data_IF_663121033562
#
_entry.id   IF_663121033562
#
_cell.length_a   1.000
_cell.length_b   1.000
_cell.length_c   1.000
_cell.angle_alpha   90.00
_cell.angle_beta   90.00
_cell.angle_gamma   90.00
#
_symmetry.space_group_name_H-M   'P 1'
#
loop_
_entity.id
_entity.type
_entity.pdbx_description
1 polymer ?
#
# COMPACT_ATOMS: atom_id res chain seq x y z
N UNK A 1 11.70 15.09 -44.96
CA UNK A 1 10.39 14.40 -43.51
C UNK A 1 9.70 13.38 -44.04
N UNK A 2 9.35 14.05 -45.75
CA UNK A 2 8.13 12.74 -46.31
C UNK A 2 8.53 11.76 -47.00
N UNK A 3 10.16 11.84 -46.85
CA UNK A 3 10.91 10.92 -47.76
C UNK A 3 11.42 9.60 -46.66
N UNK A 4 11.65 9.95 -45.56
CA UNK A 4 11.48 8.84 -44.34
C UNK A 4 10.55 8.65 -44.02
N UNK A 5 9.22 8.76 -44.32
CA UNK A 5 8.12 8.04 -44.08
C UNK A 5 7.76 7.09 -44.75
N UNK A 6 8.07 7.18 -46.37
CA UNK A 6 7.86 6.18 -46.98
C UNK A 6 8.34 4.92 -46.76
N UNK A 7 10.11 5.05 -46.37
CA UNK A 7 10.66 4.13 -46.04
C UNK A 7 10.00 3.57 -44.92
N UNK A 8 9.68 4.08 -44.29
CA UNK A 8 9.27 3.37 -42.76
C UNK A 8 7.91 2.82 -42.86
N UNK A 9 6.93 2.92 -43.05
CA UNK A 9 5.45 2.60 -43.38
C UNK A 9 4.94 3.01 -44.53
N UNK A 10 3.57 2.42 -44.42
CA UNK A 10 2.64 1.80 -45.71
C UNK A 10 1.98 3.51 -46.64
N UNK A 11 1.94 3.07 -47.80
CA UNK A 11 1.68 4.76 -48.44
C UNK A 11 0.36 5.15 -47.78
N UNK A 12 -0.62 4.24 -47.61
CA UNK A 12 -2.02 3.88 -46.68
C UNK A 12 -1.45 4.72 -45.23
N UNK A 13 -0.68 4.69 -44.11
CA UNK A 13 -0.21 5.37 -43.18
C UNK A 13 0.42 6.74 -43.32
N UNK A 14 1.69 6.64 -44.38
CA UNK A 14 2.09 8.26 -44.83
C UNK A 14 0.55 9.21 -45.21
N UNK A 15 -0.03 8.94 -45.75
CA UNK A 15 -1.44 9.72 -45.75
C UNK A 15 -2.29 10.15 -44.50
N UNK A 16 -2.34 9.30 -43.86
CA UNK A 16 -2.89 9.68 -42.79
C UNK A 16 -2.01 10.40 -41.56
N UNK A 17 -0.90 9.95 -41.22
CA UNK A 17 -0.01 10.25 -40.69
C UNK A 17 0.57 12.11 -41.09
N UNK A 18 0.54 12.43 -42.50
CA UNK A 18 0.84 13.69 -42.68
C UNK A 18 -0.47 14.66 -42.72
N UNK A 19 -1.47 14.37 -41.69
CA UNK A 19 -2.60 14.83 -41.56
C UNK A 19 -2.92 15.57 -40.05
N UNK A 20 -1.55 14.79 -39.55
CA UNK A 20 -1.09 15.29 -38.29
C UNK A 20 -0.71 16.57 -37.48
N UNK A 21 -1.12 17.69 -37.43
CA UNK A 21 -0.91 19.19 -37.68
C UNK A 21 0.33 19.11 -36.36
N UNK A 22 1.53 18.78 -36.66
CA UNK A 22 2.92 19.12 -35.70
C UNK A 22 2.96 20.60 -35.80
N UNK A 23 3.20 20.93 -34.37
CA UNK A 23 3.38 22.89 -34.02
C UNK A 23 4.41 22.90 -35.01
N UNK A 24 3.80 24.17 -35.60
CA UNK A 24 4.29 25.19 -36.55
C UNK A 24 5.56 26.00 -35.97
N UNK A 25 5.56 25.83 -34.97
CA UNK A 25 7.05 26.79 -34.41
C UNK A 25 8.43 25.88 -34.42
N UNK A 26 8.27 25.03 -35.40
CA UNK A 26 9.40 23.60 -35.43
C UNK A 26 10.52 23.68 -34.07
N UNK A 27 10.11 23.53 -33.02
CA UNK A 27 10.51 23.54 -31.75
C UNK A 27 11.40 22.02 -31.95
N UNK A 28 12.76 21.71 -31.16
CA UNK A 28 12.82 20.55 -31.16
C UNK A 28 11.98 19.72 -30.24
N UNK A 29 12.20 18.88 -30.17
CA UNK A 29 11.60 17.33 -29.35
C UNK A 29 11.92 17.55 -27.87
N UNK A 30 11.46 17.35 -26.76
CA UNK A 30 11.99 17.27 -24.94
C UNK A 30 10.58 16.37 -24.99
N UNK A 31 11.40 15.88 -23.61
CA UNK A 31 10.47 15.19 -22.72
C UNK A 31 9.30 15.76 -21.89
N UNK A 32 8.14 15.14 -22.37
CA UNK A 32 7.54 15.57 -21.46
C UNK A 32 6.67 14.79 -20.41
N UNK A 33 6.46 15.47 -19.40
CA UNK A 33 6.02 14.16 -18.30
C UNK A 33 4.54 15.05 -18.01
N UNK A 34 3.59 14.27 -18.56
CA UNK A 34 1.89 14.40 -18.40
C UNK A 34 1.54 14.81 -16.60
N UNK A 35 1.72 13.90 -15.96
CA UNK A 35 1.51 13.64 -14.08
C UNK A 35 1.81 15.39 -14.34
N UNK A 36 3.23 15.88 -13.86
CA UNK A 36 3.39 17.07 -13.25
C UNK A 36 3.02 18.43 -14.31
N UNK A 37 2.36 19.20 -13.48
CA UNK A 37 2.35 20.67 -14.26
C UNK A 37 3.36 21.55 -15.02
N UNK A 38 4.53 21.03 -14.54
CA UNK A 38 6.08 21.80 -15.13
C UNK A 38 6.33 20.59 -16.39
N UNK A 39 5.76 19.42 -16.18
CA UNK A 39 5.76 18.40 -17.87
C UNK A 39 7.27 17.67 -17.47
N UNK A 40 8.20 18.05 -16.64
CA UNK A 40 9.62 17.35 -16.07
C UNK A 40 9.34 16.41 -15.08
N UNK A 41 10.05 14.97 -16.19
CA UNK A 41 9.88 13.91 -15.53
C UNK A 41 10.69 13.60 -14.24
N UNK A 42 10.46 12.61 -13.04
CA UNK A 42 11.21 12.52 -11.84
C UNK A 42 10.85 11.10 -11.42
N UNK A 43 11.98 10.16 -11.18
CA UNK A 43 11.44 9.12 -10.56
C UNK A 43 10.35 9.15 -9.18
N UNK A 44 10.70 10.67 -8.44
CA UNK A 44 9.54 10.63 -7.46
C UNK A 44 8.19 10.91 -8.15
N UNK A 45 7.81 11.59 -9.06
CA UNK A 45 6.55 11.63 -9.72
C UNK A 45 6.11 10.24 -10.66
N UNK A 46 6.88 9.49 -11.51
CA UNK A 46 6.70 8.11 -11.30
C UNK A 46 6.18 7.35 -10.62
N UNK A 47 7.09 7.17 -9.88
CA UNK A 47 6.34 6.15 -8.82
C UNK A 47 5.30 6.47 -8.00
N UNK A 48 5.04 8.24 -7.85
CA UNK A 48 3.81 8.66 -7.50
C UNK A 48 2.20 8.21 -8.48
N UNK A 49 2.26 8.19 -9.59
CA UNK A 49 1.66 7.66 -10.32
C UNK A 49 1.58 6.35 -10.52
N UNK A 50 2.50 5.34 -10.39
CA UNK A 50 2.50 3.98 -10.06
C UNK A 50 1.69 3.56 -9.15
N UNK A 51 2.12 4.44 -7.94
CA UNK A 51 1.35 3.41 -6.53
C UNK A 51 -0.33 3.84 -7.01
N UNK A 52 -1.04 5.69 -6.90
CA UNK A 52 -1.90 6.18 -7.31
C UNK A 52 -2.68 4.87 -8.21
N UNK A 53 -2.12 4.61 -9.21
CA UNK A 53 -2.90 3.35 -10.52
C UNK A 53 -2.87 2.69 -9.79
N UNK A 54 -1.52 1.67 -9.04
CA UNK A 54 -2.14 0.31 -8.02
C UNK A 54 -2.76 0.67 -6.94
N UNK A 55 -2.99 1.42 -5.98
CA UNK A 55 -3.87 1.83 -4.92
C UNK A 55 -5.70 1.84 -6.19
N UNK A 56 -6.19 2.78 -6.93
CA UNK A 56 -7.21 2.47 -7.87
C UNK A 56 -7.60 1.30 -8.19
N UNK A 57 -6.72 0.26 -8.98
CA UNK A 57 -6.84 -1.15 -9.06
C UNK A 57 -7.11 -1.92 -7.77
N UNK A 58 -6.44 -2.02 -6.65
CA UNK A 58 -6.09 -2.53 -5.66
C UNK A 58 -6.79 -1.78 -4.54
N UNK A 59 -8.15 -0.63 -5.35
CA UNK A 59 -8.67 -0.08 -3.73
C UNK A 59 -9.43 -0.90 -2.72
N UNK A 60 -10.02 -2.23 -3.07
CA UNK A 60 -10.50 -3.39 -2.15
C UNK A 60 -9.42 -4.27 -1.42
N UNK A 61 -7.59 -4.05 -1.05
CA UNK A 61 -7.24 -3.98 -0.11
C UNK A 61 -7.23 -3.62 1.02
N UNK A 62 -6.84 -2.18 1.20
CA UNK A 62 -6.86 -1.55 2.37
C UNK A 62 -7.70 -0.50 2.59
N UNK A 63 -9.20 -1.37 3.18
CA UNK A 63 -9.61 -0.05 3.70
C UNK A 63 -9.60 0.71 4.97
N UNK A 64 -8.86 1.56 5.13
CA UNK A 64 -8.52 2.36 6.06
C UNK A 64 -9.94 3.18 6.62
N UNK A 65 -10.28 2.33 7.50
CA UNK A 65 -11.69 2.95 8.34
C UNK A 65 -11.63 4.14 8.67
N UNK A 66 -10.91 5.18 8.67
CA UNK A 66 -10.50 6.57 8.72
C UNK A 66 -9.62 7.28 7.16
N UNK A 67 -10.53 7.42 6.21
CA UNK A 67 -9.52 8.10 5.33
C UNK A 67 -9.20 9.05 5.79
N UNK A 68 -8.99 10.32 6.78
CA UNK A 68 -8.52 11.42 6.74
C UNK A 68 -6.79 11.15 7.29
N UNK A 69 -6.63 9.97 7.37
CA UNK A 69 -5.27 9.66 7.97
C UNK A 69 -5.09 9.64 9.11
N UNK A 70 -5.57 10.27 10.12
CA UNK A 70 -5.84 10.29 11.59
C UNK A 70 -5.85 9.02 12.46
N UNK A 71 -4.91 8.22 12.83
CA UNK A 71 -5.10 6.74 13.49
C UNK A 71 -4.49 7.06 14.71
N UNK A 72 -5.47 7.37 15.55
CA UNK A 72 -5.54 8.06 17.89
C UNK A 72 -4.48 6.68 18.39
N UNK A 73 -4.50 5.92 17.70
CA UNK A 73 -3.68 4.53 18.33
C UNK A 73 -2.32 4.94 17.99
N UNK A 74 -1.73 4.95 17.02
CA UNK A 74 -0.64 5.78 16.89
C UNK A 74 -0.05 6.41 17.65
N UNK A 75 -0.81 7.59 17.84
CA UNK A 75 -0.65 8.50 18.63
C UNK A 75 -0.28 7.71 20.32
N UNK A 76 -1.08 6.94 20.42
CA UNK A 76 -1.12 6.76 21.48
C UNK A 76 -0.28 5.97 22.04
N UNK A 77 0.45 4.62 21.12
CA UNK A 77 1.50 3.95 21.22
C UNK A 77 2.64 5.05 21.21
N UNK A 78 2.88 5.77 20.53
CA UNK A 78 4.37 6.08 20.20
C UNK A 78 4.60 7.47 21.23
N UNK A 79 3.60 7.90 21.73
CA UNK A 79 3.68 9.33 22.88
C UNK A 79 3.36 8.55 24.09
N UNK A 80 3.36 7.26 24.38
CA UNK A 80 3.37 6.43 25.41
C UNK A 80 5.36 6.37 26.30
N UNK A 81 4.84 6.35 27.48
CA UNK A 81 6.36 6.66 28.22
C UNK A 81 6.47 5.29 28.57
N UNK A 82 6.89 4.31 27.56
CA UNK A 82 7.66 2.94 27.66
C UNK A 82 9.06 2.69 26.44
N UNK A 83 9.72 2.05 27.20
CA UNK A 83 10.60 1.52 26.39
C UNK A 83 9.90 1.33 24.61
N UNK A 84 11.34 1.41 23.71
CA UNK A 84 10.82 1.12 22.11
C UNK A 84 10.26 0.00 21.90
N UNK A 85 10.99 -1.18 22.71
CA UNK A 85 10.83 -2.39 22.65
C UNK A 85 9.32 -2.59 22.81
N UNK A 86 8.75 -2.20 24.01
CA UNK A 86 6.89 -2.42 23.74
C UNK A 86 6.00 -1.70 23.13
N UNK A 87 6.55 -0.28 22.60
CA UNK A 87 5.67 0.52 21.45
C UNK A 87 5.73 -0.35 20.17
N UNK A 88 7.27 -1.50 20.16
CA UNK A 88 6.96 -2.02 18.75
C UNK A 88 5.88 -3.03 19.02
N UNK A 89 6.14 -3.85 20.23
CA UNK A 89 5.44 -4.88 20.51
C UNK A 89 3.69 -4.57 20.31
N UNK A 90 3.46 -3.67 21.04
CA UNK A 90 1.98 -2.94 21.11
C UNK A 90 1.82 -2.35 19.23
N UNK A 91 2.45 -2.17 18.55
CA UNK A 91 2.56 -1.55 17.07
C UNK A 91 2.34 -3.26 16.55
N UNK A 92 2.68 -4.67 16.61
CA UNK A 92 2.53 -5.49 16.03
C UNK A 92 1.22 -6.44 16.09
N UNK A 93 0.33 -5.63 17.66
CA UNK A 93 -0.49 -6.13 18.66
C UNK A 93 -1.94 -4.76 17.70
N UNK A 94 -2.04 -4.11 17.87
CA UNK A 94 -2.23 -2.93 17.01
C UNK A 94 -3.37 -3.73 15.43
N UNK A 95 -1.60 -4.06 14.70
CA UNK A 95 -1.99 -4.23 13.50
C UNK A 95 -2.36 -5.57 12.79
N UNK A 96 -2.85 -6.53 14.15
CA UNK A 96 -2.66 -8.29 13.77
C UNK A 96 -1.83 -8.69 13.22
N UNK A 97 -0.88 -8.53 13.58
CA UNK A 97 0.97 -9.09 12.98
C UNK A 97 1.88 -9.89 14.38
N UNK A 98 0.70 -10.00 15.32
CA UNK A 98 1.42 -11.36 15.97
C UNK A 98 0.62 -12.27 15.36
N UNK A 99 1.53 -13.38 15.94
CA UNK A 99 1.24 -14.76 15.26
C UNK A 99 -0.01 -15.36 16.42
N UNK A 100 -0.93 -14.94 16.20
CA UNK A 100 -2.18 -15.51 17.26
C UNK A 100 -2.73 -16.36 16.42
N UNK A 101 -3.69 -17.37 16.84
CA UNK A 101 -3.90 -18.44 16.35
C UNK A 101 -4.80 -18.16 15.10
N UNK A 102 -5.57 -17.11 14.96
CA UNK A 102 -6.77 -16.66 14.33
C UNK A 102 -5.84 -16.17 13.17
N UNK A 103 -4.84 -15.46 13.77
CA UNK A 103 -3.66 -14.84 12.08
C UNK A 103 -3.09 -15.91 11.80
N UNK A 104 -2.65 -16.90 11.99
CA UNK A 104 -2.69 -18.33 11.96
C UNK A 104 -3.23 -18.92 11.08
N UNK A 105 -4.49 -19.06 11.76
CA UNK A 105 -5.67 -19.64 10.51
C UNK A 105 -6.07 -18.81 9.54
N UNK A 106 -6.23 -17.87 9.38
CA UNK A 106 -6.53 -16.86 8.21
C UNK A 106 -5.29 -17.00 7.16
N UNK A 107 -4.15 -17.44 7.68
CA UNK A 107 -2.61 -17.38 7.01
C UNK A 107 -2.75 -18.94 6.46
N UNK A 108 -3.80 -19.69 6.87
CA UNK A 108 -3.82 -21.02 5.91
C UNK A 108 -2.32 -21.90 6.81
N UNK A 109 -1.97 -21.07 7.89
CA UNK A 109 -0.53 -21.81 8.57
C UNK A 109 -1.16 -23.01 9.68
N UNK A 110 -2.31 -22.27 10.22
CA UNK A 110 -3.51 -23.37 11.06
C UNK A 110 -4.49 -23.73 11.08
N UNK A 111 -4.71 -24.93 11.94
CA UNK A 111 -6.38 -25.40 11.33
C UNK A 111 -7.43 -25.03 12.33
N UNK A 112 -7.18 -24.22 13.61
CA UNK A 112 -7.89 -23.89 14.66
C UNK A 112 -7.38 -22.58 15.07
N UNK A 113 -8.57 -21.68 14.95
CA UNK A 113 -8.23 -20.71 15.83
C UNK A 113 -8.05 -20.35 17.40
N UNK A 114 -8.56 -21.12 18.20
CA UNK A 114 -9.10 -21.13 19.29
C UNK A 114 -7.13 -21.28 19.91
N UNK A 115 -7.33 -20.72 21.43
CA UNK A 115 -6.56 -20.17 21.91
C UNK A 115 -5.71 -21.77 22.45
N UNK A 116 -4.19 -21.84 22.29
CA UNK A 116 -4.01 -22.76 22.31
C UNK A 116 -3.53 -23.33 24.07
N UNK A 117 -3.58 -22.24 24.87
CA UNK A 117 -3.52 -22.12 26.01
C UNK A 117 -4.36 -22.23 27.23
N UNK A 118 -5.66 -21.30 27.33
CA UNK A 118 -6.77 -22.10 27.49
C UNK A 118 -7.90 -22.73 26.93
N UNK A 119 -7.94 -22.99 25.30
CA UNK A 119 -9.06 -23.54 24.71
C UNK A 119 -10.16 -23.16 24.80
N UNK A 120 -10.47 -22.61 25.11
CA UNK A 120 -11.96 -21.68 25.51
C UNK A 120 -12.57 -20.94 24.58
N UNK A 121 -11.42 -19.57 23.93
CA UNK A 121 -12.16 -18.53 22.58
C UNK A 121 -11.03 -18.59 21.86
N UNK A 122 -10.88 -18.10 20.90
CA UNK A 122 -10.59 -17.80 19.93
C UNK A 122 -9.31 -16.57 19.96
N UNK A 123 -8.18 -16.92 19.46
CA UNK A 123 -6.95 -16.53 20.09
C UNK A 123 -6.82 -14.82 19.01
N UNK A 124 -7.31 -13.77 19.52
CA UNK A 124 -6.61 -12.75 18.87
C UNK A 124 -6.00 -11.95 19.54
N UNK A 125 -5.16 -11.03 19.04
CA UNK A 125 -4.33 -10.05 20.38
C UNK A 125 -4.65 -9.72 21.38
N UNK A 126 -6.16 -9.58 21.99
CA UNK A 126 -6.53 -8.78 22.48
C UNK A 126 -6.79 -10.40 23.95
N UNK A 127 -7.53 -11.18 23.40
CA UNK A 127 -7.35 -12.41 24.23
C UNK A 127 -5.99 -12.69 24.63
N UNK A 128 -4.95 -12.97 23.74
CA UNK A 128 -3.66 -13.45 24.18
C UNK A 128 -3.06 -12.36 24.82
N UNK A 129 -3.26 -10.88 25.15
CA UNK A 129 -2.46 -10.27 25.65
C UNK A 129 -3.42 -9.78 27.05
N UNK A 130 -4.65 -9.83 27.47
CA UNK A 130 -5.18 -9.56 28.14
C UNK A 130 -6.30 -10.74 28.62
N UNK A 131 -6.82 -11.26 27.74
CA UNK A 131 -8.37 -12.24 28.45
C UNK A 131 -7.54 -13.27 28.71
N UNK A 132 -7.12 -13.87 28.59
CA UNK A 132 -6.52 -15.46 28.46
C UNK A 132 -6.02 -15.49 30.11
N UNK A 133 -6.78 -16.79 30.29
CA UNK A 133 -6.34 -16.69 31.85
C UNK A 133 -4.96 -17.02 32.09
N UNK A 134 -4.04 -17.38 31.95
CA UNK A 134 -2.60 -17.09 31.50
C UNK A 134 -2.01 -15.96 31.93
N UNK A 135 -2.49 -14.76 30.58
CA UNK A 135 -2.45 -13.68 30.42
C UNK A 135 -2.20 -12.74 31.88
N UNK A 136 -4.03 -13.32 32.56
CA UNK A 136 -4.83 -12.30 33.35
C UNK A 136 -3.47 -12.83 34.59
N UNK A 137 -3.06 -14.07 35.01
CA UNK A 137 -1.74 -14.57 35.30
C UNK A 137 -1.02 -13.66 36.12
N UNK A 138 -0.15 -13.58 34.80
CA UNK A 138 1.18 -13.03 34.61
C UNK A 138 0.77 -11.51 35.37
N UNK A 139 -0.79 -10.84 34.60
CA UNK A 139 -0.56 -8.99 34.79
C UNK A 139 -1.20 -9.40 36.55
N UNK A 140 -2.02 -10.05 37.06
CA UNK A 140 -2.09 -10.41 38.77
C UNK A 140 -1.10 -10.68 39.75
N UNK A 141 0.49 -11.48 39.13
CA UNK A 141 1.77 -11.52 39.63
C UNK A 141 2.23 -10.22 39.85
#
# INVERSE_FOLDING_TARGET
MVQRLNDLFWPMDVREILKIHTSSRQRQDFFAWHPEKNGQFSVRSAYHLATTVHDDQFAGGASSANPDGNRPIWNLIWQSSVPLRMKHTACRAASGALATATCMQYRHLATRSTCPICGIVDEDSYHALIVCSHARAIWEA
#
